data_IF_493341959082
#
_entry.id   IF_493341959082
#
_cell.length_a   1.000
_cell.length_b   1.000
_cell.length_c   1.000
_cell.angle_alpha   90.00
_cell.angle_beta   90.00
_cell.angle_gamma   90.00
#
_symmetry.space_group_name_H-M   'P 1'
#
loop_
_entity.id
_entity.type
_entity.pdbx_description
1 polymer ?
#
# COMPACT_ATOMS: atom_id res chain seq x y z
N UNK A 1 -21.49 103.14 21.02
CA UNK A 1 -19.70 102.13 20.91
C UNK A 1 -20.85 100.65 21.50
N UNK A 2 -20.94 100.03 20.27
CA UNK A 2 -21.66 98.86 20.63
C UNK A 2 -20.56 97.86 20.16
N UNK A 3 -20.44 96.91 21.42
CA UNK A 3 -19.37 95.81 21.98
C UNK A 3 -20.22 94.68 21.00
N UNK A 4 -19.65 93.72 19.63
CA UNK A 4 -19.98 92.58 19.54
C UNK A 4 -19.70 91.46 20.11
N UNK A 5 -20.63 90.51 20.85
CA UNK A 5 -19.57 89.62 21.20
C UNK A 5 -20.05 88.25 20.20
N UNK A 6 -18.90 87.28 20.26
CA UNK A 6 -18.80 86.23 19.39
C UNK A 6 -18.85 84.82 20.49
N UNK A 7 -19.89 84.47 19.83
CA UNK A 7 -20.18 83.32 20.43
C UNK A 7 -19.36 81.92 19.48
N UNK A 8 -18.39 81.49 20.02
CA UNK A 8 -17.89 80.19 19.94
C UNK A 8 -18.77 78.92 19.88
N UNK A 9 -18.94 78.07 19.08
CA UNK A 9 -19.44 76.92 18.78
C UNK A 9 -18.43 75.94 19.12
N UNK A 10 -18.64 74.99 20.16
CA UNK A 10 -18.29 73.81 20.65
C UNK A 10 -18.41 72.61 19.31
N UNK A 11 -17.69 72.03 18.36
CA UNK A 11 -17.97 71.01 18.03
C UNK A 11 -17.40 69.33 18.53
N UNK A 12 -18.18 69.03 19.43
CA UNK A 12 -18.13 67.65 19.85
C UNK A 12 -17.86 66.45 18.92
N UNK A 13 -16.64 66.42 18.07
CA UNK A 13 -16.49 64.61 17.41
C UNK A 13 -17.11 63.89 18.15
N UNK A 14 -17.76 62.98 18.35
CA UNK A 14 -17.76 61.64 18.45
C UNK A 14 -16.79 60.49 17.17
N UNK A 15 -15.66 60.34 17.81
CA UNK A 15 -14.90 59.60 17.33
C UNK A 15 -15.72 58.08 17.73
N UNK A 16 -16.36 57.41 16.16
CA UNK A 16 -16.46 55.95 16.57
C UNK A 16 -15.20 55.33 16.50
N UNK A 17 -15.06 54.66 17.47
CA UNK A 17 -14.19 53.10 17.77
C UNK A 17 -14.70 51.97 16.84
N UNK A 18 -14.21 51.60 15.37
CA UNK A 18 -14.93 50.59 14.58
C UNK A 18 -13.91 49.37 15.67
N UNK A 19 -14.42 48.98 16.71
CA UNK A 19 -14.18 47.48 17.14
C UNK A 19 -13.58 46.72 16.01
N UNK A 20 -12.61 46.14 16.36
CA UNK A 20 -11.59 45.01 15.33
C UNK A 20 -12.04 43.98 16.36
N UNK A 21 -13.21 43.24 15.23
CA UNK A 21 -13.62 41.84 16.19
C UNK A 21 -12.64 41.29 15.58
N UNK A 22 -11.87 40.29 16.97
CA UNK A 22 -11.03 39.39 17.02
C UNK A 22 -11.08 38.36 15.78
N UNK A 23 -10.11 38.29 14.94
CA UNK A 23 -10.70 36.96 14.12
C UNK A 23 -10.45 35.61 14.61
N UNK A 24 -11.83 35.15 14.97
CA UNK A 24 -11.26 33.61 15.69
C UNK A 24 -10.51 32.99 15.22
N UNK A 25 -9.40 32.59 15.61
CA UNK A 25 -8.22 31.63 14.67
C UNK A 25 -8.98 30.45 14.56
N UNK A 26 -8.72 30.17 13.05
CA UNK A 26 -8.84 28.79 12.66
C UNK A 26 -9.00 27.95 13.51
N UNK A 27 -10.02 26.84 13.55
CA UNK A 27 -9.76 25.66 14.51
C UNK A 27 -8.18 24.86 14.32
N UNK A 28 -7.79 24.60 14.81
CA UNK A 28 -6.28 24.00 14.77
C UNK A 28 -6.99 21.92 14.07
N UNK A 29 -6.33 21.75 13.05
CA UNK A 29 -6.62 20.54 12.79
C UNK A 29 -5.64 19.20 13.31
N UNK A 30 -4.47 19.94 13.62
CA UNK A 30 -3.66 19.07 14.63
C UNK A 30 -3.76 17.99 15.46
N UNK A 31 -3.81 16.88 15.49
CA UNK A 31 -3.23 15.60 16.14
C UNK A 31 -3.99 14.20 15.28
N UNK A 32 -4.39 13.16 16.22
CA UNK A 32 -5.20 12.30 15.55
C UNK A 32 -6.59 12.52 15.30
N UNK A 33 -7.07 11.45 14.27
CA UNK A 33 -8.60 10.89 14.00
C UNK A 33 -8.96 9.98 13.58
N UNK A 34 -9.91 9.40 14.25
CA UNK A 34 -10.57 8.37 13.81
C UNK A 34 -11.24 8.75 12.34
N UNK A 35 -11.06 7.77 11.50
CA UNK A 35 -11.57 8.25 9.98
C UNK A 35 -12.59 6.28 9.95
N UNK A 36 -13.34 6.79 8.82
CA UNK A 36 -13.68 6.03 8.05
C UNK A 36 -13.94 6.33 6.47
N UNK A 37 -13.78 5.25 5.77
CA UNK A 37 -13.63 5.13 4.31
C UNK A 37 -14.80 3.98 3.68
N UNK A 38 -15.57 4.49 2.54
CA UNK A 38 -16.38 3.63 2.04
C UNK A 38 -16.00 3.33 0.82
N UNK A 39 -16.76 1.72 1.31
CA UNK A 39 -15.65 1.02 0.01
C UNK A 39 -16.42 0.33 -0.56
N UNK A 40 -16.90 -0.56 -1.55
CA UNK A 40 -18.30 -0.91 -1.47
C UNK A 40 -19.73 -1.27 -0.49
N UNK A 41 -19.90 -2.15 -0.01
CA UNK A 41 -20.68 -1.82 0.75
C UNK A 41 -20.13 -1.85 2.68
N UNK A 42 -18.59 -1.74 2.51
CA UNK A 42 -17.93 -1.90 3.65
C UNK A 42 -17.87 -0.54 4.14
N UNK A 43 -17.57 -0.23 5.05
CA UNK A 43 -17.32 0.94 6.16
C UNK A 43 -15.95 0.40 6.57
N UNK A 44 -14.78 0.99 6.27
CA UNK A 44 -13.67 0.87 6.81
C UNK A 44 -12.99 1.71 7.60
N UNK A 45 -13.06 1.62 9.56
CA UNK A 45 -12.55 2.72 10.13
C UNK A 45 -10.61 2.50 9.58
N UNK A 46 -10.25 3.86 10.16
CA UNK A 46 -8.57 3.38 9.82
C UNK A 46 -8.14 4.85 10.54
N UNK A 47 -7.79 4.88 11.67
CA UNK A 47 -6.32 5.88 12.02
C UNK A 47 -5.93 6.89 10.93
N UNK A 48 -5.80 8.57 11.14
CA UNK A 48 -5.37 9.60 10.31
C UNK A 48 -4.64 10.55 11.39
N UNK A 49 -4.16 11.31 10.38
CA UNK A 49 -3.10 11.94 11.92
C UNK A 49 -3.43 13.60 10.63
N UNK A 50 -3.12 14.66 11.40
CA UNK A 50 -2.98 16.00 10.29
C UNK A 50 -1.96 16.70 11.72
N UNK A 51 -1.20 17.25 10.84
CA UNK A 51 -0.19 18.23 11.30
C UNK A 51 -0.34 19.43 10.15
N UNK A 52 -0.29 20.65 10.98
CA UNK A 52 -0.55 22.05 10.44
C UNK A 52 0.94 22.93 10.67
N UNK A 53 1.11 23.84 9.43
CA UNK A 53 2.07 24.75 9.46
C UNK A 53 1.49 25.84 8.89
N UNK A 54 1.06 26.82 9.58
CA UNK A 54 0.03 27.74 8.92
C UNK A 54 -0.94 27.35 7.88
N UNK A 55 -1.18 27.74 6.71
CA UNK A 55 -2.03 27.14 5.64
C UNK A 55 -1.44 25.81 4.84
N UNK A 56 -0.30 25.47 5.08
CA UNK A 56 0.34 23.97 4.58
C UNK A 56 -0.43 22.92 5.73
N UNK A 57 -0.95 21.89 5.61
CA UNK A 57 -1.02 20.92 6.64
C UNK A 57 -0.66 19.34 6.08
N UNK A 58 -0.13 18.73 6.69
CA UNK A 58 0.50 17.48 6.25
C UNK A 58 -0.52 16.09 6.53
N UNK A 59 -1.23 15.31 5.82
CA UNK A 59 -1.91 14.43 6.27
C UNK A 59 -1.34 12.88 6.22
N UNK A 60 -1.20 12.23 7.81
CA UNK A 60 -0.50 10.94 7.45
C UNK A 60 -1.71 9.33 7.83
N UNK A 61 -1.37 8.70 6.90
CA UNK A 61 -2.16 7.35 7.00
C UNK A 61 -1.17 6.69 7.76
N UNK A 62 -1.58 5.71 8.60
CA UNK A 62 -0.95 4.57 9.19
C UNK A 62 -0.77 3.10 8.56
N UNK A 63 0.55 2.90 8.65
CA UNK A 63 0.57 1.16 7.93
C UNK A 63 1.34 0.78 9.32
N UNK A 64 0.81 -0.28 10.27
CA UNK A 64 1.62 -0.18 11.41
C UNK A 64 1.33 0.81 12.19
N UNK A 65 2.71 1.29 12.56
CA UNK A 65 3.53 2.23 12.82
C UNK A 65 3.86 3.29 12.59
N UNK A 66 3.71 2.77 10.97
CA UNK A 66 4.63 3.47 10.14
C UNK A 66 4.06 5.06 9.27
N UNK A 67 4.22 6.12 9.49
CA UNK A 67 3.37 7.24 8.74
C UNK A 67 3.69 7.14 7.74
N UNK A 68 2.68 7.10 6.43
CA UNK A 68 2.52 7.53 5.19
C UNK A 68 1.71 8.43 4.95
N UNK A 69 2.93 9.85 4.59
CA UNK A 69 2.45 11.52 4.74
C UNK A 69 2.41 11.80 2.99
N UNK A 70 1.50 12.62 3.11
CA UNK A 70 0.75 13.74 2.21
C UNK A 70 2.08 14.05 1.16
N UNK A 71 2.16 14.49 -0.06
CA UNK A 71 2.78 14.73 -0.80
C UNK A 71 3.36 16.36 -0.65
N UNK A 72 1.61 16.69 -0.25
CA UNK A 72 1.00 18.16 -0.41
C UNK A 72 -0.03 18.27 0.41
N UNK A 73 -0.46 19.42 0.92
CA UNK A 73 -1.15 19.73 1.72
C UNK A 73 -1.83 20.64 1.61
N UNK A 74 -3.21 21.26 1.64
CA UNK A 74 -3.38 23.06 2.61
C UNK A 74 -4.91 22.57 2.97
N UNK A 75 -5.17 23.41 4.06
CA UNK A 75 -6.22 24.09 4.42
C UNK A 75 -6.44 25.27 3.98
N UNK A 76 -7.81 25.67 3.82
CA UNK A 76 -8.18 27.19 3.94
C UNK A 76 -9.40 27.16 3.60
N UNK A 77 -10.15 28.10 4.43
CA UNK A 77 -11.91 28.49 4.39
C UNK A 77 -12.73 27.16 4.79
N UNK A 78 -12.11 26.26 5.43
CA UNK A 78 -12.72 25.55 5.97
C UNK A 78 -12.44 24.09 5.22
N UNK A 79 -12.17 24.31 3.65
CA UNK A 79 -11.47 23.11 3.04
C UNK A 79 -10.28 22.36 3.20
N UNK A 80 -9.65 21.48 3.72
CA UNK A 80 -8.43 20.45 3.29
C UNK A 80 -8.59 19.44 2.04
N UNK A 81 -6.87 19.81 1.53
CA UNK A 81 -6.72 18.78 0.47
C UNK A 81 -5.32 18.58 0.81
N UNK A 82 -5.19 17.18 0.02
CA UNK A 82 -3.84 16.44 0.95
C UNK A 82 -3.86 15.46 -0.84
N UNK A 83 -2.45 15.30 -1.48
CA UNK A 83 -2.43 15.20 -2.61
C UNK A 83 -1.22 13.96 -2.21
N UNK A 84 -1.83 12.90 -3.07
CA UNK A 84 -0.46 11.42 -2.15
C UNK A 84 -0.10 11.17 -3.63
N UNK A 85 0.84 12.04 -4.38
CA UNK A 85 1.44 11.67 -5.87
C UNK A 85 2.16 10.48 -5.91
N UNK A 86 2.56 9.60 -4.98
CA UNK A 86 2.93 8.55 -5.16
C UNK A 86 1.72 6.76 -5.26
N UNK A 87 0.78 7.40 -4.65
CA UNK A 87 -0.51 6.65 -4.47
C UNK A 87 -1.34 6.91 -5.64
N UNK A 88 -1.01 8.49 -6.58
CA UNK A 88 -1.99 8.73 -7.68
C UNK A 88 -2.88 9.46 -6.97
N UNK A 89 -3.42 9.60 -5.73
CA UNK A 89 -4.73 9.99 -4.77
C UNK A 89 -4.62 10.87 -4.12
N UNK A 90 -6.20 11.87 -4.01
CA UNK A 90 -6.41 13.12 -3.42
C UNK A 90 -7.45 12.94 -2.49
N UNK A 91 -7.30 13.07 -1.51
CA UNK A 91 -8.04 13.30 -0.60
C UNK A 91 -8.69 15.19 -0.31
N UNK A 92 -10.37 15.04 -0.51
CA UNK A 92 -10.97 16.52 -0.05
C UNK A 92 -11.95 16.34 0.67
N UNK A 93 -12.02 17.05 1.61
CA UNK A 93 -12.58 17.31 3.22
C UNK A 93 -13.00 18.61 3.43
N UNK A 94 -14.76 18.81 4.29
CA UNK A 94 -14.67 20.10 4.44
C UNK A 94 -15.26 19.95 5.85
N UNK A 95 -14.40 21.15 6.83
CA UNK A 95 -14.83 21.15 8.10
C UNK A 95 -16.49 21.39 8.48
N UNK A 96 -17.11 20.62 9.12
CA UNK A 96 -18.17 20.83 8.97
C UNK A 96 -18.69 20.27 11.04
N UNK A 97 -18.58 21.50 11.65
CA UNK A 97 -18.69 21.50 13.21
C UNK A 97 -17.50 21.06 13.58
N UNK A 98 -17.14 19.49 14.48
CA UNK A 98 -16.10 19.10 14.53
C UNK A 98 -15.77 17.90 13.92
N UNK A 99 -16.07 17.11 12.83
CA UNK A 99 -15.80 16.26 11.86
C UNK A 99 -15.56 17.07 10.55
N UNK A 100 -14.74 16.06 10.10
CA UNK A 100 -14.27 16.63 8.50
C UNK A 100 -14.72 15.18 7.68
N UNK A 101 -15.54 16.12 6.38
CA UNK A 101 -16.65 15.24 5.84
C UNK A 101 -16.15 15.48 4.28
N UNK A 102 -15.67 14.50 3.21
CA UNK A 102 -15.23 14.73 2.04
C UNK A 102 -15.07 13.12 1.25
N UNK A 103 -13.93 13.19 -0.05
CA UNK A 103 -13.88 12.26 -0.21
C UNK A 103 -12.06 11.80 -0.72
N UNK A 104 -12.03 10.56 -0.81
CA UNK A 104 -11.00 10.09 -1.10
C UNK A 104 -10.92 9.08 -2.72
N UNK A 105 -9.92 9.83 -3.78
CA UNK A 105 -9.92 8.98 -5.29
C UNK A 105 -8.69 9.01 -5.67
N UNK A 106 -8.77 8.11 -6.03
CA UNK A 106 -7.46 8.19 -7.51
C UNK A 106 -7.89 8.87 -8.71
N UNK A 107 -6.57 9.57 -9.05
CA UNK A 107 -6.72 10.30 -10.22
C UNK A 107 -6.82 9.93 -11.32
N UNK A 108 -6.59 8.80 -11.49
CA UNK A 108 -6.95 7.49 -13.17
C UNK A 108 -8.52 7.69 -12.97
N UNK A 109 -8.73 7.79 -14.47
CA UNK A 109 -9.90 8.37 -15.43
C UNK A 109 -10.66 6.88 -14.55
N UNK A 110 -11.94 6.95 -14.44
CA UNK A 110 -13.42 6.14 -14.53
C UNK A 110 -12.72 5.99 -12.59
N UNK A 111 -12.06 6.18 -12.04
CA UNK A 111 -11.80 5.63 -10.60
C UNK A 111 -12.82 6.32 -9.94
N UNK A 112 -13.43 4.80 -8.75
CA UNK A 112 -14.34 5.39 -7.95
C UNK A 112 -14.16 6.50 -7.11
N UNK A 113 -14.97 7.26 -6.65
CA UNK A 113 -15.14 8.10 -5.63
C UNK A 113 -15.44 7.60 -4.66
N UNK A 114 -14.58 7.76 -3.00
CA UNK A 114 -14.86 6.96 -1.57
C UNK A 114 -15.55 8.13 -0.83
N UNK A 115 -16.50 8.12 -0.12
CA UNK A 115 -16.72 8.98 1.08
C UNK A 115 -16.04 8.85 2.00
N UNK A 116 -15.35 9.64 2.38
CA UNK A 116 -14.38 9.87 3.93
C UNK A 116 -15.43 10.48 4.70
N UNK A 117 -15.09 10.21 6.40
CA UNK A 117 -15.66 11.10 7.46
C UNK A 117 -14.67 11.04 8.38
N UNK A 118 -13.89 11.93 9.33
CA UNK A 118 -13.25 11.87 10.42
C UNK A 118 -13.75 12.69 11.43
N UNK A 119 -13.32 12.26 12.04
CA UNK A 119 -13.67 12.75 13.64
C UNK A 119 -12.36 12.65 14.50
N UNK A 120 -12.26 14.08 15.56
CA UNK A 120 -11.33 13.90 16.49
C UNK A 120 -11.49 12.29 17.67
N UNK A 121 -10.06 11.63 17.48
CA UNK A 121 -9.79 10.59 17.58
C UNK A 121 -10.15 10.44 19.67
N UNK A 122 -10.79 9.76 20.33
CA UNK A 122 -11.09 9.64 21.41
C UNK A 122 -10.30 8.59 21.93
N UNK A 123 -9.78 8.60 22.52
CA UNK A 123 -8.94 7.21 23.38
C UNK A 123 -10.08 6.00 23.73
N UNK A 124 -10.67 4.70 23.31
CA UNK A 124 -11.19 3.58 23.55
C UNK A 124 -11.06 3.62 25.36
N UNK A 125 -12.47 3.45 26.34
CA UNK A 125 -12.05 3.23 27.43
C UNK A 125 -11.92 1.59 27.33
N UNK A 126 -10.82 1.33 28.50
CA UNK A 126 -10.43 -0.28 28.66
C UNK A 126 -12.00 -1.10 28.43
N UNK A 127 -11.81 -2.04 27.72
CA UNK A 127 -12.99 -3.14 27.82
C UNK A 127 -12.15 -4.41 29.06
N UNK A 128 -13.28 -4.38 29.90
CA UNK A 128 -13.49 -5.36 30.84
C UNK A 128 -13.52 -7.15 30.43
N UNK A 129 -13.59 -7.23 29.51
CA UNK A 129 -14.68 -8.17 28.71
C UNK A 129 -13.25 -9.50 28.72
N UNK A 130 -13.64 -10.56 28.78
CA UNK A 130 -12.67 -12.17 28.24
C UNK A 130 -12.76 -12.07 26.79
N UNK A 131 -11.23 -11.32 26.82
CA UNK A 131 -10.80 -12.28 25.07
C UNK A 131 -9.91 -13.24 25.55
N UNK A 132 -10.46 -13.81 24.02
CA UNK A 132 -9.48 -15.42 23.56
C UNK A 132 -8.50 -15.24 23.23
N UNK A 133 -7.59 -16.06 23.64
CA UNK A 133 -6.01 -16.21 22.73
C UNK A 133 -6.55 -16.27 21.10
N UNK A 134 -6.14 -15.38 20.66
CA UNK A 134 -6.04 -15.26 18.69
C UNK A 134 -4.79 -15.36 18.20
N UNK A 135 -3.53 -14.75 19.36
CA UNK A 135 -2.21 -14.70 18.54
C UNK A 135 -1.66 -15.95 17.72
N UNK A 136 -1.18 -15.68 17.23
CA UNK A 136 -0.65 -16.90 16.34
C UNK A 136 -0.77 -16.83 14.37
N UNK A 137 -0.41 -17.92 13.87
CA UNK A 137 -0.84 -18.28 12.54
C UNK A 137 -2.38 -19.06 12.43
N UNK A 138 -2.85 -18.82 11.20
CA UNK A 138 -4.04 -18.94 10.72
C UNK A 138 -4.15 -19.22 9.56
N UNK A 139 -5.13 -20.34 8.86
CA UNK A 139 -5.15 -20.33 7.36
C UNK A 139 -6.62 -19.91 6.99
N UNK A 140 -7.02 -19.39 6.36
CA UNK A 140 -8.31 -19.02 5.62
C UNK A 140 -8.56 -19.06 4.77
N UNK A 141 -9.92 -19.70 4.49
CA UNK A 141 -10.57 -20.39 3.38
C UNK A 141 -12.18 -19.90 2.79
N UNK A 142 -12.22 -19.30 1.84
CA UNK A 142 -13.33 -19.16 1.06
C UNK A 142 -14.08 -20.30 1.92
N UNK A 143 -15.52 -19.98 1.87
CA UNK A 143 -16.96 -21.26 2.26
C UNK A 143 -16.74 -21.40 0.98
N UNK A 144 -16.91 -22.69 0.66
CA UNK A 144 -17.53 -23.87 -0.11
C UNK A 144 -18.22 -22.92 -1.37
N UNK A 145 -19.89 -22.66 -0.85
CA UNK A 145 -20.56 -22.00 -1.54
C UNK A 145 -20.74 -21.05 -1.92
N UNK A 146 -19.70 -20.13 -1.75
CA UNK A 146 -19.26 -18.89 -2.38
C UNK A 146 -18.26 -19.12 -3.72
N UNK A 147 -17.40 -20.23 -3.72
CA UNK A 147 -16.36 -20.20 -4.31
C UNK A 147 -17.14 -20.48 -6.19
N UNK A 148 -17.12 -19.12 -6.73
CA UNK A 148 -16.80 -18.58 -8.00
C UNK A 148 -16.01 -18.70 -9.24
N UNK A 149 -14.79 -18.61 -8.82
CA UNK A 149 -13.96 -18.99 -9.73
C UNK A 149 -12.57 -19.72 -8.90
N UNK A 150 -11.47 -20.06 -9.74
CA UNK A 150 -10.45 -20.91 -9.54
C UNK A 150 -9.41 -20.47 -7.94
N UNK A 151 -9.35 -19.01 -8.09
CA UNK A 151 -8.67 -18.22 -7.67
C UNK A 151 -9.28 -18.27 -5.90
N UNK A 152 -10.69 -18.25 -6.04
CA UNK A 152 -11.67 -18.53 -4.47
C UNK A 152 -10.89 -19.95 -3.93
N UNK A 153 -10.19 -20.45 -4.33
CA UNK A 153 -10.21 -22.43 -3.99
C UNK A 153 -9.01 -22.27 -3.31
N UNK A 154 -7.66 -20.74 -3.40
CA UNK A 154 -6.61 -20.82 -2.52
C UNK A 154 -6.72 -20.63 -0.95
N UNK A 155 -6.05 -21.18 -0.34
CA UNK A 155 -5.85 -20.73 1.08
C UNK A 155 -4.63 -20.03 1.37
N UNK A 156 -5.19 -18.79 2.28
CA UNK A 156 -4.42 -17.66 2.72
C UNK A 156 -3.92 -17.57 4.00
N UNK A 157 -2.66 -17.02 4.26
CA UNK A 157 -2.50 -17.57 5.41
C UNK A 157 -2.46 -16.22 6.60
N UNK A 158 -2.79 -16.22 7.80
CA UNK A 158 -3.28 -15.20 8.51
C UNK A 158 -2.09 -14.54 9.76
N UNK A 159 -1.66 -13.37 9.93
CA UNK A 159 -0.81 -13.52 11.10
C UNK A 159 -1.48 -12.89 12.08
N UNK A 160 -1.64 -13.16 13.31
CA UNK A 160 -2.35 -12.57 14.36
C UNK A 160 -1.36 -11.92 15.56
N UNK A 161 -1.29 -10.66 16.16
CA UNK A 161 -0.68 -10.59 17.53
C UNK A 161 -1.59 -9.72 18.04
N UNK A 162 -1.68 -10.06 19.64
CA UNK A 162 -2.39 -9.82 20.86
C UNK A 162 -2.21 -8.91 21.63
N UNK A 163 -2.35 -7.91 21.95
CA UNK A 163 -1.76 -7.30 23.56
C UNK A 163 -3.26 -7.18 24.05
N UNK A 164 -3.73 -8.25 25.06
CA UNK A 164 -4.94 -8.21 25.74
C UNK A 164 -6.26 -7.73 24.99
N UNK A 165 -7.16 -6.90 24.65
CA UNK A 165 -8.03 -6.71 23.64
C UNK A 165 -7.60 -6.39 22.07
N UNK A 166 -6.61 -5.64 21.95
CA UNK A 166 -5.77 -5.01 21.22
C UNK A 166 -5.24 -6.20 20.40
N UNK A 167 -5.78 -6.04 18.74
CA UNK A 167 -4.71 -6.92 17.96
C UNK A 167 -4.53 -6.75 16.42
N UNK A 168 -3.33 -6.71 16.19
CA UNK A 168 -2.73 -6.53 14.94
C UNK A 168 -2.44 -7.43 14.44
N UNK A 169 -2.84 -7.78 12.86
CA UNK A 169 -2.23 -8.72 11.92
C UNK A 169 -2.14 -8.80 10.54
N UNK A 170 -2.10 -9.24 9.42
CA UNK A 170 -2.18 -9.45 8.10
C UNK A 170 -2.90 -10.73 7.68
N UNK A 171 -3.22 -10.39 6.45
CA UNK A 171 -3.36 -11.64 5.43
C UNK A 171 -2.55 -11.80 4.47
N UNK A 172 -1.91 -12.65 4.70
CA UNK A 172 -0.68 -12.82 3.25
C UNK A 172 -1.58 -13.69 2.44
N UNK A 173 -1.54 -13.38 0.53
CA UNK A 173 -1.49 -13.81 -0.41
C UNK A 173 -0.65 -13.99 -0.90
N UNK A 174 -0.60 -15.07 -1.84
CA UNK A 174 0.47 -15.03 -3.46
C UNK A 174 1.04 -13.71 -3.59
N UNK A 175 0.34 -12.68 -4.13
CA UNK A 175 0.94 -11.95 -4.27
C UNK A 175 1.55 -10.50 -3.46
N UNK A 176 1.48 -10.98 -2.14
CA UNK A 176 1.88 -10.53 -0.60
C UNK A 176 0.59 -9.90 -0.32
N UNK A 177 0.95 -9.02 1.08
CA UNK A 177 0.42 -8.64 1.95
C UNK A 177 -0.98 -7.72 2.01
N UNK A 178 -2.03 -7.71 3.20
CA UNK A 178 -2.66 -6.58 2.94
C UNK A 178 -2.66 -5.62 3.76
N UNK A 179 -1.45 -5.21 3.98
CA UNK A 179 -0.90 -4.28 5.30
C UNK A 179 -1.16 -4.68 6.35
N UNK A 180 -0.74 -4.06 7.54
CA UNK A 180 -1.41 -4.18 8.95
C UNK A 180 -2.07 -3.89 9.39
N UNK A 181 -3.07 -4.84 9.24
CA UNK A 181 -4.47 -4.26 10.00
C UNK A 181 -4.71 -4.66 11.67
N UNK A 182 -5.62 -3.18 11.55
CA UNK A 182 -5.57 -2.82 13.41
C UNK A 182 -6.47 -3.05 13.83
N UNK A 183 -7.22 -3.51 15.58
CA UNK A 183 -8.17 -3.42 15.70
C UNK A 183 -8.31 -4.28 17.10
N UNK A 184 -9.54 -4.59 17.06
CA UNK A 184 -9.89 -5.21 19.54
C UNK A 184 -10.96 -6.16 18.62
N UNK A 185 -10.87 -7.33 20.21
CA UNK A 185 -11.93 -8.10 20.61
C UNK A 185 -12.54 -7.42 21.12
N UNK A 186 -13.99 -7.15 20.85
CA UNK A 186 -15.14 -6.78 21.33
C UNK A 186 -16.86 -7.42 21.21
N UNK A 187 -17.31 -7.54 22.39
CA UNK A 187 -18.42 -8.05 22.24
C UNK A 187 -18.44 -9.29 21.43
N UNK A 188 -17.84 -10.35 21.38
CA UNK A 188 -17.83 -11.12 21.12
C UNK A 188 -17.38 -11.36 19.76
N UNK A 189 -16.62 -10.13 19.00
CA UNK A 189 -16.18 -10.07 17.82
C UNK A 189 -14.55 -9.73 17.74
N UNK A 190 -13.93 -9.79 16.81
CA UNK A 190 -12.88 -9.77 16.21
C UNK A 190 -13.15 -8.57 14.98
N UNK A 191 -12.71 -7.49 15.17
CA UNK A 191 -12.87 -6.23 14.07
C UNK A 191 -11.28 -5.63 13.90
N UNK A 192 -10.97 -5.76 12.42
CA UNK A 192 -9.88 -5.68 12.27
C UNK A 192 -9.85 -4.73 10.75
N UNK A 193 -8.98 -3.74 11.15
CA UNK A 193 -8.90 -2.92 9.43
C UNK A 193 -7.95 -2.43 8.72
N UNK A 194 -7.64 -1.97 7.89
CA UNK A 194 -6.66 -1.25 7.05
C UNK A 194 -6.87 -0.33 6.30
N UNK A 195 -6.04 0.78 6.43
CA UNK A 195 -6.27 1.60 5.17
C UNK A 195 -5.02 2.45 4.83
N UNK A 196 -4.02 2.44 4.61
CA UNK A 196 -2.96 3.38 4.34
C UNK A 196 -2.99 4.59 3.32
N UNK A 197 -4.40 4.93 2.46
CA UNK A 197 -4.50 5.20 1.38
C UNK A 197 -4.50 4.46 -0.09
N UNK A 198 -4.39 2.84 0.74
CA UNK A 198 -4.36 2.01 -0.57
C UNK A 198 -5.12 0.32 0.65
N UNK A 199 -5.36 -0.40 -0.22
CA UNK A 199 -5.54 -1.52 0.18
C UNK A 199 -6.82 -1.49 1.47
N UNK A 200 -7.53 -0.96 1.26
CA UNK A 200 -8.95 -1.04 2.26
C UNK A 200 -9.29 -2.33 2.07
N UNK A 201 -8.98 -3.20 3.92
CA UNK A 201 -9.83 -3.49 4.43
C UNK A 201 -9.99 -3.97 5.13
N UNK A 202 -11.30 -4.56 5.69
CA UNK A 202 -11.90 -5.26 6.77
C UNK A 202 -12.41 -6.86 7.21
N UNK A 203 -11.36 -6.80 8.02
CA UNK A 203 -11.83 -8.30 8.80
C UNK A 203 -12.58 -8.10 9.52
N UNK A 204 -13.45 -9.34 9.87
CA UNK A 204 -14.60 -9.00 11.05
C UNK A 204 -14.62 -10.84 11.29
N UNK A 205 -14.58 -11.28 12.57
CA UNK A 205 -14.64 -12.92 12.88
C UNK A 205 -15.55 -13.27 14.31
N UNK A 206 -16.03 -14.33 14.53
CA UNK A 206 -16.79 -14.35 15.53
C UNK A 206 -15.91 -15.67 15.91
N UNK A 207 -15.72 -16.60 17.36
CA UNK A 207 -15.17 -17.44 17.24
C UNK A 207 -16.89 -18.46 17.66
N UNK A 208 -15.98 -20.17 16.75
CA UNK A 208 -16.80 -21.08 16.53
C UNK A 208 -16.04 -22.23 18.00
N UNK A 209 -17.40 -22.43 18.36
CA UNK A 209 -17.48 -23.70 19.59
C UNK A 209 -16.16 -24.40 19.23
N UNK A 210 -15.86 -24.79 18.27
CA UNK A 210 -14.82 -25.16 17.89
C UNK A 210 -13.37 -25.03 18.04
N UNK A 211 -13.29 -23.90 18.20
CA UNK A 211 -11.97 -23.10 18.04
C UNK A 211 -11.38 -22.15 16.36
N UNK A 212 -12.18 -22.60 15.76
CA UNK A 212 -12.21 -21.98 14.45
C UNK A 212 -12.72 -20.42 14.75
N UNK A 213 -12.52 -19.70 13.35
CA UNK A 213 -13.29 -18.22 13.76
C UNK A 213 -14.16 -18.70 12.02
N UNK A 214 -15.34 -18.11 12.14
CA UNK A 214 -16.14 -17.31 10.68
C UNK A 214 -15.93 -15.90 10.39
N UNK A 215 -15.44 -15.69 9.50
CA UNK A 215 -14.92 -14.33 8.92
C UNK A 215 -15.43 -13.87 8.18
N UNK A 216 -15.34 -12.40 7.84
CA UNK A 216 -16.29 -11.71 6.52
C UNK A 216 -15.41 -10.71 6.63
N UNK A 217 -14.72 -10.43 4.94
CA UNK A 217 -13.78 -9.67 4.44
C UNK A 217 -14.57 -8.66 3.50
N UNK A 218 -14.72 -7.80 3.59
CA UNK A 218 -15.01 -6.13 2.73
C UNK A 218 -16.48 -6.79 3.20
N UNK A 219 -17.07 -6.84 3.88
CA UNK A 219 -18.21 -6.99 4.09
C UNK A 219 -19.11 -8.15 3.64
N UNK A 220 -18.54 -8.85 2.65
CA UNK A 220 -19.66 -9.53 1.46
C UNK A 220 -19.11 -11.25 1.29
N UNK A 221 -17.82 -11.16 1.47
CA UNK A 221 -17.18 -12.23 1.42
C UNK A 221 -16.91 -13.13 2.61
N UNK A 222 -17.21 -14.15 2.53
CA UNK A 222 -17.04 -15.31 4.10
C UNK A 222 -15.99 -16.15 3.95
N UNK A 223 -15.41 -16.44 4.92
CA UNK A 223 -14.51 -17.58 5.07
C UNK A 223 -14.08 -18.24 6.57
N UNK A 224 -13.77 -19.34 6.78
CA UNK A 224 -13.76 -20.01 7.53
C UNK A 224 -12.07 -19.50 7.81
N UNK A 225 -11.76 -19.28 9.29
CA UNK A 225 -10.37 -19.80 9.62
C UNK A 225 -9.72 -20.69 10.35
N UNK A 226 -8.46 -21.18 10.63
CA UNK A 226 -8.25 -22.33 11.43
C UNK A 226 -6.76 -22.17 11.46
N UNK A 227 -6.89 -22.60 13.12
CA UNK A 227 -5.24 -22.90 13.12
C UNK A 227 -4.02 -23.64 12.31
N UNK A 228 -3.15 -22.87 12.09
CA UNK A 228 -2.39 -23.16 11.06
C UNK A 228 -1.88 -25.09 11.26
N UNK A 229 -1.68 -24.73 12.58
CA UNK A 229 -1.30 -26.40 12.94
C UNK A 229 -2.43 -27.64 13.02
N UNK A 230 -3.66 -26.72 12.76
CA UNK A 230 -4.72 -27.67 13.05
C UNK A 230 -5.70 -27.75 11.08
N UNK A 231 -5.26 -27.14 10.52
CA UNK A 231 -5.52 -26.92 9.24
C UNK A 231 -5.55 -27.91 8.25
N UNK A 232 -4.47 -28.94 7.92
CA UNK A 232 -4.34 -30.35 7.55
C UNK A 232 -5.46 -31.52 8.20
N UNK A 233 -5.64 -30.84 9.35
CA UNK A 233 -6.44 -32.18 9.96
C UNK A 233 -8.03 -32.28 9.74
N UNK A 234 -8.02 -30.65 9.44
CA UNK A 234 -9.47 -30.05 9.04
C UNK A 234 -10.09 -30.27 7.69
N UNK A 235 -9.29 -30.28 6.94
CA UNK A 235 -9.27 -30.64 5.16
C UNK A 235 -9.02 -29.32 4.48
N UNK A 236 -8.38 -28.49 5.19
CA UNK A 236 -7.77 -27.08 4.64
C UNK A 236 -6.36 -27.38 3.19
N UNK A 237 -6.64 -26.89 2.42
CA UNK A 237 -5.46 -27.13 1.58
C UNK A 237 -4.15 -26.07 1.87
N UNK A 238 -3.18 -26.49 2.03
CA UNK A 238 -1.96 -25.35 2.11
C UNK A 238 -1.61 -24.31 1.27
N UNK A 239 -1.51 -23.26 1.30
CA UNK A 239 -1.88 -21.85 0.74
C UNK A 239 -0.23 -22.00 -0.53
N UNK A 240 -0.74 -21.21 -1.23
CA UNK A 240 0.24 -21.19 -2.88
C UNK A 240 1.24 -21.28 -2.05
N UNK A 241 2.33 -21.52 -2.71
CA UNK A 241 3.56 -21.39 -2.72
C UNK A 241 4.19 -20.37 -3.47
N UNK A 242 4.42 -19.24 -3.16
CA UNK A 242 5.30 -17.80 -4.05
C UNK A 242 6.49 -18.45 -4.98
N UNK A 243 7.25 -19.23 -4.79
CA UNK A 243 8.03 -19.31 -5.35
C UNK A 243 7.82 -20.88 -6.49
N UNK A 244 6.92 -21.51 -6.55
CA UNK A 244 6.19 -21.71 -7.43
C UNK A 244 5.28 -21.50 -8.20
N UNK A 245 4.49 -20.65 -7.83
CA UNK A 245 3.57 -19.99 -8.66
C UNK A 245 3.64 -19.46 -9.73
N UNK A 246 4.67 -18.65 -10.05
CA UNK A 246 4.62 -18.22 -11.71
C UNK A 246 6.04 -18.97 -11.86
N UNK A 247 5.95 -19.52 -13.31
CA UNK A 247 7.25 -20.08 -13.63
C UNK A 247 7.38 -19.59 -15.50
N UNK A 248 8.92 -20.65 -15.77
CA UNK A 248 9.39 -20.15 -16.68
C UNK A 248 9.14 -21.42 -17.88
N UNK A 249 8.70 -21.32 -19.19
CA UNK A 249 9.00 -22.64 -19.94
C UNK A 249 9.89 -23.07 -20.26
N UNK A 250 11.05 -22.74 -19.76
CA UNK A 250 12.60 -23.58 -19.97
C UNK A 250 13.38 -22.36 -19.51
N UNK A 251 13.63 -23.09 -17.91
CA UNK A 251 14.56 -22.54 -17.09
C UNK A 251 16.02 -23.27 -17.71
N UNK A 252 16.40 -23.67 -18.64
CA UNK A 252 17.64 -24.05 -19.30
C UNK A 252 18.37 -23.10 -20.10
N UNK A 253 17.21 -22.03 -20.88
CA UNK A 253 17.43 -20.84 -21.81
C UNK A 253 17.69 -19.79 -21.14
N UNK A 254 18.42 -18.71 -21.61
CA UNK A 254 18.94 -17.51 -21.22
C UNK A 254 17.11 -17.13 -20.96
N UNK A 255 17.13 -16.16 -20.13
CA UNK A 255 15.36 -15.17 -20.33
C UNK A 255 16.02 -13.82 -20.94
N UNK A 256 15.26 -14.20 -21.96
CA UNK A 256 15.27 -12.65 -22.97
C UNK A 256 14.20 -11.13 -22.38
N UNK A 257 14.80 -10.28 -22.52
CA UNK A 257 13.70 -9.20 -22.30
C UNK A 257 14.25 -7.87 -23.06
N UNK A 258 13.48 -7.26 -23.80
CA UNK A 258 14.04 -5.80 -24.64
C UNK A 258 12.86 -4.66 -24.05
N UNK A 259 13.32 -3.87 -23.80
CA UNK A 259 11.81 -2.73 -23.21
C UNK A 259 13.01 -1.24 -23.03
N UNK A 260 11.60 0.17 -23.51
CA UNK A 260 12.46 1.13 -23.54
C UNK A 260 12.69 1.36 -22.02
N UNK A 261 14.15 2.31 -21.84
CA UNK A 261 13.63 3.34 -20.46
C UNK A 261 13.18 4.15 -20.89
N UNK A 262 12.92 4.93 -19.67
CA UNK A 262 12.37 6.23 -19.25
C UNK A 262 12.26 8.01 -20.68
N UNK A 263 13.60 7.37 -21.17
CA UNK A 263 14.21 8.22 -22.23
C UNK A 263 13.56 7.54 -23.41
N UNK A 264 13.43 6.42 -23.74
CA UNK A 264 12.65 5.80 -24.74
C UNK A 264 14.06 4.64 -25.38
N UNK A 265 14.66 4.64 -24.97
CA UNK A 265 16.25 3.95 -25.05
C UNK A 265 15.99 2.95 -24.56
N UNK A 266 15.52 1.73 -25.91
CA UNK A 266 15.65 0.13 -25.64
C UNK A 266 16.49 -0.28 -24.83
N UNK A 267 16.52 -0.61 -23.94
CA UNK A 267 17.64 -1.67 -23.12
C UNK A 267 17.35 -3.48 -23.09
N UNK A 268 17.77 -3.83 -23.28
CA UNK A 268 17.88 -5.79 -23.48
C UNK A 268 18.96 -6.48 -22.56
N UNK A 269 18.23 -7.33 -22.33
CA UNK A 269 19.09 -8.94 -21.37
C UNK A 269 20.70 -8.90 -21.64
N UNK A 270 20.50 -8.36 -23.45
CA UNK A 270 22.14 -8.24 -24.26
C UNK A 270 22.99 -6.97 -23.35
N UNK A 271 22.29 -6.15 -23.01
CA UNK A 271 23.47 -4.57 -22.69
C UNK A 271 24.73 -5.15 -21.74
N UNK A 272 25.45 -4.63 -22.10
CA UNK A 272 26.96 -4.15 -21.45
C UNK A 272 26.46 -4.70 -20.14
N UNK A 273 25.90 -4.06 -19.58
CA UNK A 273 25.81 -4.07 -17.72
C UNK A 273 25.15 -5.23 -17.22
N UNK A 274 24.76 -6.09 -18.02
CA UNK A 274 23.73 -7.21 -17.28
C UNK A 274 25.48 -8.45 -17.69
N UNK A 275 26.08 -7.89 -18.55
CA UNK A 275 26.77 -9.50 -19.33
C UNK A 275 27.76 -9.89 -18.13
N UNK A 276 27.46 -11.06 -17.72
CA UNK A 276 28.30 -11.73 -16.80
C UNK A 276 27.90 -11.07 -15.39
N UNK A 277 26.67 -10.77 -15.27
CA UNK A 277 26.16 -10.73 -13.68
C UNK A 277 25.38 -11.19 -13.42
N UNK A 278 24.84 -11.42 -11.64
CA UNK A 278 23.59 -11.89 -11.10
C UNK A 278 22.51 -10.74 -11.45
N UNK A 279 21.55 -11.42 -12.19
CA UNK A 279 20.93 -10.13 -12.54
C UNK A 279 19.28 -10.39 -12.17
N UNK A 280 18.78 -9.51 -11.39
CA UNK A 280 17.02 -9.32 -10.95
C UNK A 280 16.39 -8.62 -11.92
N UNK A 281 15.25 -9.33 -12.11
CA UNK A 281 14.29 -8.67 -13.04
C UNK A 281 12.90 -8.23 -11.79
N UNK A 282 13.11 -7.21 -11.42
CA UNK A 282 11.70 -6.92 -10.80
C UNK A 282 10.05 -6.66 -11.63
N UNK A 283 9.69 -7.97 -11.89
CA UNK A 283 7.88 -6.82 -12.69
C UNK A 283 7.21 -6.48 -11.66
N UNK A 284 6.77 -5.40 -11.58
CA UNK A 284 5.79 -4.42 -11.16
C UNK A 284 5.24 -3.51 -11.66
N UNK A 285 4.70 -2.64 -11.04
CA UNK A 285 4.01 -1.57 -11.59
C UNK A 285 3.87 -0.10 -10.13
N UNK A 286 3.71 1.04 -10.82
CA UNK A 286 4.09 2.19 -9.91
C UNK A 286 2.82 2.21 -8.80
N UNK A 287 1.42 1.03 -9.66
CA UNK A 287 0.68 1.73 -8.75
C UNK A 287 0.25 0.52 -8.11
N UNK A 288 1.19 -0.48 -8.07
CA UNK A 288 1.19 -1.73 -7.23
C UNK A 288 1.60 -1.91 -5.84
N UNK A 289 0.35 -1.85 -4.89
CA UNK A 289 0.91 -1.69 -3.71
C UNK A 289 1.93 -2.37 -3.14
N UNK A 290 1.84 -3.84 -2.99
CA UNK A 290 3.05 -4.93 -2.93
C UNK A 290 4.34 -4.24 -3.27
N UNK A 291 4.55 -3.91 -4.69
CA UNK A 291 5.93 -3.27 -5.38
C UNK A 291 6.14 -2.16 -4.62
N UNK A 292 5.40 -1.27 -3.99
CA UNK A 292 5.93 -0.39 -2.84
C UNK A 292 6.66 -0.82 -1.19
N UNK A 293 6.21 -1.89 -1.45
CA UNK A 293 6.22 -2.50 0.24
C UNK A 293 8.17 -3.49 -0.57
N UNK A 294 8.21 -3.69 -1.52
CA UNK A 294 9.28 -4.48 -2.19
C UNK A 294 10.57 -3.67 -2.39
N UNK A 295 10.06 -2.49 -2.71
CA UNK A 295 10.76 -1.22 -3.85
C UNK A 295 12.05 -1.18 -2.75
N UNK A 296 11.79 -0.86 -1.58
CA UNK A 296 12.69 -0.38 -0.18
C UNK A 296 14.13 -1.51 -0.55
N UNK A 297 13.64 -2.40 -0.65
CA UNK A 297 14.34 -3.64 -0.20
C UNK A 297 15.23 -3.91 -1.50
N UNK A 298 14.88 -4.10 -2.75
CA UNK A 298 15.55 -4.17 -4.04
C UNK A 298 16.72 -2.44 -3.96
N UNK A 299 16.27 -1.68 -3.62
CA UNK A 299 17.43 -0.58 -3.25
C UNK A 299 18.36 -0.81 -2.60
N UNK A 300 17.98 -1.29 -1.74
CA UNK A 300 19.04 -2.11 -0.36
C UNK A 300 19.77 -3.30 -0.89
N UNK A 301 19.42 -3.96 -1.32
CA UNK A 301 20.15 -4.55 -2.24
C UNK A 301 21.20 -4.44 -3.35
N UNK A 302 20.53 -3.73 -4.23
CA UNK A 302 21.53 -2.87 -5.63
C UNK A 302 22.51 -2.09 -4.79
N UNK A 303 22.08 -1.22 -3.73
CA UNK A 303 23.71 -0.38 -2.77
C UNK A 303 24.43 -1.63 -2.60
N UNK A 304 24.23 -2.77 -1.75
CA UNK A 304 24.52 -3.55 -0.94
C UNK A 304 25.83 -4.49 -2.03
N UNK A 305 25.53 -4.81 -3.43
CA UNK A 305 25.88 -6.18 -4.21
C UNK A 305 26.28 -5.47 -5.17
N UNK A 306 25.89 -4.26 -5.88
CA UNK A 306 26.01 -3.94 -7.06
C UNK A 306 27.90 -4.00 -7.50
N UNK A 307 28.52 -3.64 -6.27
CA UNK A 307 29.86 -3.31 -6.95
C UNK A 307 30.61 -5.05 -6.77
N UNK A 308 30.00 -6.06 -5.97
CA UNK A 308 30.04 -7.39 -6.35
C UNK A 308 29.63 -7.86 -7.49
N UNK A 309 28.65 -7.36 -8.45
CA UNK A 309 28.33 -7.97 -9.74
C UNK A 309 26.80 -8.25 -9.59
N UNK A 310 26.24 -7.82 -8.61
CA UNK A 310 24.35 -8.05 -8.76
C UNK A 310 24.38 -6.60 -9.74
N UNK A 311 23.52 -7.20 -10.87
CA UNK A 311 22.41 -5.79 -11.71
C UNK A 311 20.62 -5.95 -11.03
N UNK A 312 19.84 -4.67 -11.12
CA UNK A 312 18.70 -5.02 -10.81
C UNK A 312 17.96 -4.26 -12.25
N UNK A 313 17.00 -4.62 -12.77
CA UNK A 313 16.16 -4.12 -13.47
C UNK A 313 14.80 -3.92 -13.12
N UNK A 314 14.39 -2.95 -13.55
CA UNK A 314 12.33 -2.90 -13.09
C UNK A 314 11.93 -2.92 -14.27
N UNK A 315 10.65 -4.20 -14.75
CA UNK A 315 10.19 -4.19 -15.69
C UNK A 315 8.62 -3.69 -15.16
N UNK A 316 8.36 -2.19 -15.75
CA UNK A 316 7.19 -1.53 -15.14
C UNK A 316 6.10 -2.04 -16.14
N UNK A 317 4.90 -2.42 -15.74
CA UNK A 317 3.99 -2.51 -16.30
C UNK A 317 2.53 -1.85 -16.13
N UNK A 318 2.76 -0.67 -15.94
CA UNK A 318 1.45 0.20 -15.81
C UNK A 318 0.20 -0.07 -16.20
N UNK A 319 -1.15 0.85 -15.14
CA UNK A 319 -2.55 0.80 -15.95
C UNK A 319 -2.85 1.69 -17.07
N UNK A 320 -1.71 2.47 -17.38
CA UNK A 320 -1.97 3.12 -18.62
C UNK A 320 -0.88 3.38 -19.74
N UNK A 321 -1.43 3.05 -20.91
CA UNK A 321 -0.45 2.86 -21.74
C UNK A 321 0.12 3.94 -22.40
N UNK A 322 -0.31 5.12 -22.08
CA UNK A 322 0.21 6.66 -22.56
C UNK A 322 1.55 6.53 -21.57
N UNK A 323 2.52 6.88 -22.41
CA UNK A 323 3.93 7.11 -22.08
C UNK A 323 3.97 8.61 -21.24
N UNK A 324 3.13 9.09 -21.74
CA UNK A 324 2.73 10.78 -20.81
C UNK A 324 2.33 11.11 -19.74
N UNK A 325 1.86 9.88 -19.41
CA UNK A 325 1.04 9.35 -17.82
C UNK A 325 1.80 8.36 -17.37
N UNK A 326 2.53 7.22 -17.83
CA UNK A 326 3.01 5.87 -17.08
C UNK A 326 4.70 6.74 -16.87
N UNK A 327 5.40 7.64 -17.36
CA UNK A 327 6.71 7.95 -17.04
C UNK A 327 6.47 8.73 -16.27
N UNK A 328 5.92 9.64 -15.76
CA UNK A 328 5.89 10.49 -14.49
C UNK A 328 5.18 9.62 -13.32
N UNK A 329 4.59 8.56 -13.27
CA UNK A 329 4.31 7.66 -12.35
C UNK A 329 5.45 6.72 -11.79
N UNK A 330 6.47 6.70 -13.00
CA UNK A 330 7.66 5.69 -12.41
C UNK A 330 8.73 6.34 -12.21
N UNK A 331 8.27 7.88 -12.37
CA UNK A 331 9.78 8.55 -11.83
C UNK A 331 9.37 9.05 -10.11
N UNK A 332 8.09 9.19 -9.97
CA UNK A 332 7.74 9.71 -8.43
C UNK A 332 7.73 8.48 -7.49
N UNK A 333 7.89 7.19 -7.93
CA UNK A 333 8.38 5.90 -7.88
C UNK A 333 9.93 5.88 -7.56
N UNK A 334 10.80 5.74 -8.85
CA UNK A 334 12.01 6.37 -8.34
C UNK A 334 12.53 7.08 -7.37
N UNK A 335 11.65 8.19 -7.36
CA UNK A 335 12.18 9.44 -6.33
C UNK A 335 11.96 9.11 -5.19
N UNK A 336 11.07 8.59 -4.70
CA UNK A 336 10.28 8.13 -3.49
C UNK A 336 11.06 6.98 -2.96
N UNK A 337 11.83 6.01 -3.38
CA UNK A 337 12.40 4.88 -3.36
C UNK A 337 14.18 4.93 -3.24
N UNK A 338 14.21 5.97 -3.93
CA UNK A 338 15.65 6.36 -4.52
C UNK A 338 16.46 5.21 -5.69
N UNK A 339 15.66 4.91 -6.17
CA UNK A 339 16.00 3.73 -7.30
C UNK A 339 16.87 4.40 -7.97
N UNK A 340 18.28 3.54 -7.89
CA UNK A 340 19.44 3.44 -8.85
C UNK A 340 19.64 2.38 -9.82
N UNK A 341 18.35 1.35 -10.33
CA UNK A 341 18.95 0.60 -11.18
C UNK A 341 17.91 1.04 -12.09
N UNK A 342 17.82 0.26 -13.27
CA UNK A 342 17.31 0.93 -14.73
C UNK A 342 15.73 0.42 -14.31
N UNK A 343 14.64 1.36 -14.71
CA UNK A 343 13.30 1.15 -14.70
C UNK A 343 13.27 1.02 -16.03
N UNK A 344 12.46 -0.10 -16.56
CA UNK A 344 11.93 0.26 -18.09
C UNK A 344 10.26 -0.22 -18.27
N UNK A 345 9.57 0.62 -19.02
CA UNK A 345 8.29 0.62 -19.16
C UNK A 345 8.26 -0.48 -20.07
N UNK A 346 8.06 -1.78 -19.42
CA UNK A 346 7.67 -3.07 -19.77
C UNK A 346 6.51 -3.78 -20.94
N UNK A 347 5.05 -2.75 -20.31
CA UNK A 347 4.21 -3.12 -21.11
C UNK A 347 2.87 -1.93 -20.07
N UNK A 348 2.03 -3.15 -20.29
CA UNK A 348 0.47 -2.46 -19.41
C UNK A 348 -0.38 -3.74 -18.88
N UNK A 349 -1.42 -3.51 -17.70
CA UNK A 349 -1.65 -4.86 -17.07
C UNK A 349 -2.74 -5.39 -17.83
N UNK A 350 -3.24 -4.13 -18.64
CA UNK A 350 -4.62 -4.46 -19.67
C UNK A 350 -4.65 -4.35 -20.87
N UNK A 351 -4.94 -5.13 -22.19
CA UNK A 351 -4.77 -4.94 -23.42
C UNK A 351 -4.88 -3.89 -24.10
N UNK A 352 -4.04 -3.40 -24.45
CA UNK A 352 -3.70 -1.90 -25.50
C UNK A 352 -3.64 -2.28 -27.12
N UNK A 353 -4.10 -1.19 -27.92
CA UNK A 353 -3.56 -1.31 -29.06
C UNK A 353 -1.90 -0.68 -28.89
N UNK A 354 -1.68 0.03 -28.36
CA UNK A 354 -0.31 0.36 -28.05
C UNK A 354 0.39 -0.16 -27.69
N UNK A 355 0.06 -1.20 -26.37
CA UNK A 355 0.71 -1.58 -25.52
C UNK A 355 0.76 -3.03 -25.48
N UNK A 356 1.64 -3.81 -24.83
CA UNK A 356 1.66 -5.16 -24.85
C UNK A 356 1.47 -5.35 -23.53
N UNK A 357 0.69 -6.79 -23.18
CA UNK A 357 0.34 -7.48 -21.61
C UNK A 357 1.70 -7.98 -21.42
N UNK A 358 1.79 -8.82 -20.02
CA UNK A 358 2.85 -9.72 -19.41
C UNK A 358 2.65 -10.52 -20.20
N UNK A 359 1.99 -10.98 -20.94
CA UNK A 359 1.36 -12.46 -21.33
C UNK A 359 2.19 -12.25 -22.91
N UNK A 360 1.94 -11.40 -23.54
CA UNK A 360 2.87 -10.66 -24.88
C UNK A 360 4.19 -9.97 -24.87
N UNK A 361 4.57 -9.36 -23.67
CA UNK A 361 5.58 -9.05 -23.57
C UNK A 361 7.16 -9.72 -23.09
N UNK A 362 6.39 -10.84 -22.03
CA UNK A 362 7.42 -11.91 -21.92
C UNK A 362 6.82 -13.26 -21.53
N UNK A 363 6.28 -14.04 -22.98
CA UNK A 363 5.82 -14.98 -23.41
C UNK A 363 6.71 -16.24 -23.19
N UNK A 364 7.55 -16.08 -22.42
CA UNK A 364 8.71 -17.41 -21.67
C UNK A 364 8.03 -17.00 -20.05
N UNK A 365 7.03 -16.09 -19.60
CA UNK A 365 6.53 -17.04 -17.99
C UNK A 365 5.24 -17.88 -18.01
N UNK A 366 5.19 -18.58 -17.46
CA UNK A 366 3.53 -19.30 -17.25
C UNK A 366 3.45 -18.81 -16.19
N UNK A 367 1.84 -19.22 -16.02
CA UNK A 367 1.44 -19.18 -14.45
C UNK A 367 1.33 -17.33 -13.91
N UNK A 368 1.80 -16.21 -14.82
CA UNK A 368 1.76 -15.22 -14.27
C UNK A 368 0.62 -14.85 -13.64
N UNK A 369 0.52 -14.27 -12.44
CA UNK A 369 -0.73 -13.74 -11.90
C UNK A 369 -0.65 -13.19 -10.48
N UNK A 370 0.62 -12.41 -9.99
CA UNK A 370 1.16 -11.68 -8.83
C UNK A 370 2.10 -10.96 -9.57
N UNK A 371 1.32 -9.18 -8.71
CA UNK A 371 2.56 -8.25 -8.61
C UNK A 371 3.17 -7.68 -7.24
N UNK A 372 3.79 -8.04 -6.98
CA UNK A 372 5.19 -8.02 -7.62
C UNK A 372 5.62 -9.68 -8.00
N UNK A 373 6.10 -9.43 -8.76
CA UNK A 373 6.74 -10.46 -9.49
C UNK A 373 8.13 -10.72 -9.49
N UNK A 374 9.59 -11.37 -8.47
CA UNK A 374 11.01 -11.64 -8.63
C UNK A 374 11.44 -12.41 -9.43
N UNK A 375 12.58 -12.33 -10.40
CA UNK A 375 13.16 -13.26 -11.27
C UNK A 375 14.46 -13.15 -10.85
N UNK A 376 15.37 -14.13 -10.08
CA UNK A 376 16.81 -14.20 -10.36
C UNK A 376 17.28 -14.65 -11.51
N UNK A 377 18.36 -14.22 -12.18
CA UNK A 377 18.92 -15.09 -13.06
C UNK A 377 20.27 -15.20 -12.70
N UNK A 378 20.88 -16.29 -13.44
CA UNK A 378 22.34 -16.65 -13.05
C UNK A 378 23.35 -16.04 -14.12
N UNK A 379 24.80 -16.10 -13.56
CA UNK A 379 25.77 -14.86 -14.77
C UNK A 379 25.50 -15.21 -16.64
N UNK A 380 25.31 -16.76 -16.47
CA UNK A 380 24.70 -16.94 -18.00
C UNK A 380 23.18 -16.63 -17.80
N UNK A 381 22.46 -15.89 -17.56
CA UNK A 381 20.94 -15.28 -17.91
C UNK A 381 20.28 -16.18 -18.30
N UNK A 382 20.41 -17.62 -17.30
CA UNK A 382 19.31 -18.77 -16.68
C UNK A 382 18.22 -18.10 -15.92
N UNK A 383 17.66 -18.42 -15.46
CA UNK A 383 16.78 -18.29 -14.22
C UNK A 383 17.08 -19.72 -13.14
N UNK A 384 17.09 -18.88 -12.22
CA UNK A 384 17.85 -19.42 -10.65
C UNK A 384 16.69 -19.46 -9.72
N UNK A 385 15.57 -18.59 -10.09
CA UNK A 385 14.40 -18.15 -8.85
C UNK A 385 13.65 -17.34 -9.66
N UNK A 386 12.28 -17.70 -9.24
CA UNK A 386 10.98 -16.91 -9.62
C UNK A 386 10.32 -16.74 -8.39
N UNK A 387 10.01 -15.64 -7.59
CA UNK A 387 9.45 -15.24 -6.73
C UNK A 387 7.77 -14.49 -6.78
N UNK A 388 6.75 -14.97 -6.35
CA UNK A 388 5.91 -14.04 -6.76
C UNK A 388 5.53 -13.54 -5.42
N UNK A 389 4.61 -12.11 -5.55
CA UNK A 389 4.32 -11.56 -4.43
C UNK A 389 5.64 -10.53 -3.28
N UNK A 390 5.62 -10.14 -2.50
CA UNK A 390 6.29 -9.64 -1.23
C UNK A 390 5.62 -9.69 -0.09
N UNK A 391 5.98 -10.56 0.34
CA UNK A 391 5.55 -10.48 2.25
C UNK A 391 6.55 -9.34 3.18
N UNK A 392 5.60 -8.14 2.92
CA UNK A 392 6.10 -7.17 4.07
C UNK A 392 6.22 -7.29 5.56
N UNK A 393 6.75 -6.22 5.74
CA UNK A 393 6.82 -6.05 7.42
C UNK A 393 5.55 -6.47 8.49
N UNK A 394 4.44 -6.00 7.74
CA UNK A 394 3.42 -6.78 8.21
C UNK A 394 3.54 -8.44 8.71
N UNK A 395 4.04 -9.22 8.12
CA UNK A 395 4.13 -10.49 8.33
C UNK A 395 5.16 -11.21 9.12
N UNK A 396 5.91 -10.13 9.62
CA UNK A 396 6.65 -10.34 10.63
C UNK A 396 7.76 -11.55 10.47
N UNK A 397 7.66 -12.45 11.30
CA UNK A 397 9.35 -13.50 10.80
C UNK A 397 8.87 -13.91 9.07
N UNK A 398 7.74 -13.82 8.55
CA UNK A 398 7.82 -14.45 7.14
C UNK A 398 8.57 -13.00 6.43
N UNK A 399 8.55 -12.01 6.80
CA UNK A 399 9.11 -10.87 5.86
C UNK A 399 10.85 -10.98 5.85
N UNK A 400 10.82 -11.56 7.19
CA UNK A 400 12.62 -11.79 8.01
C UNK A 400 13.09 -13.32 6.78
N UNK A 401 12.49 -13.89 6.96
CA UNK A 401 12.98 -15.18 6.38
C UNK A 401 12.92 -14.70 4.70
N UNK A 402 12.25 -14.54 4.02
CA UNK A 402 12.01 -13.95 2.37
C UNK A 402 13.20 -13.08 1.98
N UNK A 403 13.81 -12.30 2.86
CA UNK A 403 14.96 -11.03 2.62
C UNK A 403 16.09 -11.90 2.97
N UNK A 404 15.92 -12.71 3.92
CA UNK A 404 17.50 -13.58 4.46
C UNK A 404 17.63 -14.59 3.16
N UNK A 405 16.51 -15.53 2.65
CA UNK A 405 16.49 -16.43 1.62
C UNK A 405 16.93 -15.69 0.11
N UNK A 406 16.42 -14.53 -0.22
CA UNK A 406 16.87 -13.78 -1.56
C UNK A 406 18.10 -13.64 -1.24
N UNK A 407 18.87 -12.77 0.17
CA UNK A 407 20.07 -12.51 0.32
C UNK A 407 21.08 -13.79 0.05
N UNK A 408 20.93 -15.17 0.58
CA UNK A 408 21.45 -16.16 0.50
C UNK A 408 21.65 -17.09 -0.94
N UNK A 409 20.69 -16.40 -1.79
CA UNK A 409 20.38 -16.40 -3.27
C UNK A 409 21.81 -15.88 -3.74
N UNK A 410 21.43 -14.37 -3.42
CA UNK A 410 22.60 -13.94 -3.78
C UNK A 410 23.90 -13.77 -3.91
N UNK A 411 24.32 -14.26 -2.46
CA UNK A 411 25.57 -14.68 -2.34
C UNK A 411 26.02 -15.93 -2.93
N UNK A 412 25.25 -17.03 -2.91
CA UNK A 412 25.49 -18.72 -3.50
C UNK A 412 25.71 -17.82 -4.98
N UNK A 413 24.80 -17.04 -5.89
CA UNK A 413 24.77 -16.79 -7.11
C UNK A 413 25.92 -15.96 -7.42
N UNK A 414 26.42 -15.01 -6.96
CA UNK A 414 28.16 -14.09 -6.88
C UNK A 414 29.21 -14.75 -6.42
N UNK A 415 29.07 -16.03 -5.91
CA UNK A 415 30.04 -16.47 -5.14
C UNK A 415 30.81 -17.67 -6.68
N UNK A 416 29.48 -17.78 -7.34
CA UNK A 416 29.76 -18.78 -8.82
C UNK A 416 30.77 -17.92 -9.44
N UNK A 417 32.11 -19.03 -10.05
CA UNK A 417 32.89 -18.67 -11.22
C UNK A 417 31.90 -17.43 -12.30
N UNK A 418 32.86 -16.20 -12.58
CA UNK A 418 32.68 -15.45 -14.05
C UNK A 418 32.73 -16.18 -15.24
N UNK A 419 31.91 -16.50 -16.20
CA UNK A 419 31.87 -17.03 -17.70
C UNK A 419 32.03 -16.45 -18.76
#
# INVERSE_FOLDING_TARGET
MKRRARVAALLLGVAAVAGVRPIAAAPSLDGLWDATVVVGEATIPFRFELATRGFEVQGFFFEGDRKVGSSSGRYADGALKLDYDFLNTTLEATLQGDELIGTYRNLRAGSRVQAVRMRRFTAPAPDEGTTPELAGSWEMRRLAAEISAPRDTRTWHVYLRQSGASLSGTILRVDGDTGTLVGEWKNDKLVLSHFAGERPNLLEATRNTDGTLAATLNGNAHYLLVRSSEARDKGIPEPPDPSRYTNVKNPTEPFHFAFPDLTGTVVSDTDPRFRNKVTMLAIGGSWCPNCHDEAPFLAELYKTYRARGLEIVGLMFENDPDPAIARPRVQTFIKRYSVQYPMLIAGTTEPSPTSKTIAEALPQLVNFGAYPTTIVLGRDGRVRSVHAGFASAATGEEHVRLKQEVRDLIERLLAEPAQ
#
